data_IF_226593327083
#
_entry.id   IF_226593327083
#
_cell.length_a   1.000
_cell.length_b   1.000
_cell.length_c   1.000
_cell.angle_alpha   90.00
_cell.angle_beta   90.00
_cell.angle_gamma   90.00
#
_symmetry.space_group_name_H-M   'P 1'
#
loop_
_entity.id
_entity.type
_entity.pdbx_description
1 polymer ?
#
# COMPACT_ATOMS: atom_id res chain seq x y z
N UNK A 1 -10.67 -6.63 11.16
CA UNK A 1 -9.27 -7.89 11.28
C UNK A 1 -8.12 -7.27 11.34
N UNK A 2 -7.34 -7.96 11.98
CA UNK A 2 -5.90 -7.26 12.89
C UNK A 2 -6.05 -7.62 14.28
N UNK A 3 -4.96 -7.37 14.83
CA UNK A 3 -4.43 -7.07 16.50
C UNK A 3 -4.10 -5.86 16.54
N UNK A 4 -4.96 -4.82 17.20
CA UNK A 4 -4.56 -3.18 17.99
C UNK A 4 -2.85 -3.59 17.90
N UNK A 5 -2.35 -2.61 17.48
CA UNK A 5 -0.42 -2.06 17.40
C UNK A 5 -0.11 -3.14 16.41
N UNK A 6 -0.71 -3.98 15.55
CA UNK A 6 0.09 -4.87 14.67
C UNK A 6 0.13 -3.39 13.75
N UNK A 7 0.91 -3.84 12.75
CA UNK A 7 1.40 -2.64 11.55
C UNK A 7 2.13 -3.57 10.56
N UNK A 8 1.55 -3.56 8.84
CA UNK A 8 2.34 -4.79 8.03
C UNK A 8 2.68 -3.53 7.09
N UNK A 9 3.77 -4.28 6.30
CA UNK A 9 4.40 -3.23 4.85
C UNK A 9 4.86 -4.58 4.24
N UNK A 10 3.93 -4.76 3.11
CA UNK A 10 4.60 -6.42 1.77
C UNK A 10 4.17 -6.24 0.63
N UNK A 11 3.65 -7.12 0.24
CA UNK A 11 3.30 -7.52 -1.15
C UNK A 11 3.77 -6.65 -2.31
N UNK A 12 5.11 -5.98 -2.24
CA UNK A 12 6.21 -5.52 -2.97
C UNK A 12 7.04 -6.25 -4.26
N UNK A 13 6.56 -8.09 -3.64
CA UNK A 13 7.40 -8.53 -4.73
C UNK A 13 8.88 -8.28 -5.23
N UNK A 14 9.03 -8.30 -6.51
CA UNK A 14 10.29 -8.26 -7.16
C UNK A 14 10.73 -6.93 -6.90
N UNK A 15 9.79 -6.13 -6.60
CA UNK A 15 10.34 -4.40 -6.64
C UNK A 15 11.00 -4.03 -4.77
N UNK A 16 11.00 -5.10 -3.89
CA UNK A 16 11.21 -4.85 -2.41
C UNK A 16 12.26 -4.21 -2.21
N UNK A 17 13.56 -4.84 -2.82
CA UNK A 17 14.62 -3.84 -2.33
C UNK A 17 14.91 -2.36 -3.34
N UNK A 18 13.75 -2.38 -4.09
CA UNK A 18 14.11 -0.57 -4.48
C UNK A 18 13.12 0.20 -3.83
N UNK A 19 11.87 -0.52 -3.32
CA UNK A 19 10.84 0.11 -2.43
C UNK A 19 11.34 0.37 -1.32
N UNK A 20 12.74 -0.51 -0.93
CA UNK A 20 12.75 -0.92 0.90
C UNK A 20 12.91 0.45 1.52
N UNK A 21 13.42 1.40 1.10
CA UNK A 21 13.84 3.12 1.86
C UNK A 21 12.81 3.41 2.23
N UNK A 22 12.14 3.78 1.23
CA UNK A 22 10.44 4.38 1.22
C UNK A 22 9.41 3.84 1.75
N UNK A 23 9.60 2.39 1.54
CA UNK A 23 8.59 1.36 2.41
C UNK A 23 8.63 1.52 4.23
N UNK A 24 9.97 1.33 4.34
CA UNK A 24 10.16 1.66 6.19
C UNK A 24 9.52 3.27 6.47
N UNK A 25 10.00 4.29 5.40
CA UNK A 25 9.86 5.61 5.79
C UNK A 25 8.00 5.59 5.95
N UNK A 26 7.31 5.21 4.98
CA UNK A 26 5.95 5.31 4.62
C UNK A 26 5.38 4.34 6.11
N UNK A 27 5.78 3.32 6.88
CA UNK A 27 5.45 2.52 7.46
C UNK A 27 5.86 2.96 9.04
N UNK A 28 7.39 3.42 9.18
CA UNK A 28 6.77 4.28 10.51
C UNK A 28 6.56 5.98 10.55
N UNK A 29 6.20 6.61 9.43
CA UNK A 29 5.33 7.85 9.31
C UNK A 29 3.93 7.05 9.84
N UNK A 30 3.49 6.19 9.31
CA UNK A 30 1.89 5.60 9.87
C UNK A 30 1.97 4.91 11.55
N UNK A 31 2.91 4.19 11.85
CA UNK A 31 3.07 4.07 12.96
C UNK A 31 3.16 5.12 14.25
N UNK A 32 4.02 6.35 13.75
CA UNK A 32 4.19 7.36 14.56
C UNK A 32 3.13 8.29 14.87
N UNK A 33 2.68 8.33 13.59
CA UNK A 33 1.28 9.21 13.48
C UNK A 33 1.60 10.56 12.79
N UNK A 34 2.96 10.15 12.20
CA UNK A 34 3.40 11.31 11.65
C UNK A 34 2.57 11.65 9.94
N UNK A 35 3.06 12.65 9.29
CA UNK A 35 2.13 13.48 8.27
C UNK A 35 2.12 12.60 6.99
N UNK A 36 1.37 11.42 6.38
CA UNK A 36 1.44 10.67 5.45
C UNK A 36 1.51 11.50 4.32
N UNK A 37 2.20 11.29 2.89
CA UNK A 37 2.05 11.56 1.79
C UNK A 37 1.11 11.41 1.26
N UNK A 38 0.42 12.18 0.04
CA UNK A 38 -0.75 11.99 -0.59
C UNK A 38 -0.87 10.74 -1.27
N UNK A 39 -0.12 10.25 -1.93
CA UNK A 39 0.10 8.34 -2.17
C UNK A 39 -0.26 7.65 -1.12
N UNK A 40 0.16 7.85 0.17
CA UNK A 40 -0.06 6.68 1.07
C UNK A 40 -1.51 5.36 1.21
N UNK A 41 -2.41 6.61 0.88
CA UNK A 41 -3.39 5.56 1.21
C UNK A 41 -3.46 4.36 -0.06
N UNK A 42 -3.08 4.59 -1.31
CA UNK A 42 -2.94 3.55 -2.29
C UNK A 42 -2.29 2.38 -1.96
N UNK A 43 -1.27 2.61 -0.50
CA UNK A 43 -0.44 1.30 0.15
C UNK A 43 -1.35 0.73 0.85
N UNK A 44 -3.05 1.47 1.66
CA UNK A 44 -3.94 0.90 2.62
C UNK A 44 -4.65 -0.52 1.88
N UNK A 45 -4.74 -0.86 2.59
CA UNK A 45 -5.67 -2.53 2.65
C UNK A 45 -7.04 -1.62 2.38
N UNK A 46 -7.30 -1.04 2.75
CA UNK A 46 -8.82 0.02 2.58
C UNK A 46 -9.54 -0.02 0.92
N UNK A 47 -8.24 0.45 0.05
CA UNK A 47 -8.22 0.83 -1.33
C UNK A 47 -9.25 -0.31 -2.00
N UNK A 48 -9.51 -1.75 -1.24
CA UNK A 48 -9.92 -2.89 -2.46
C UNK A 48 -11.67 -3.06 -1.60
N UNK A 49 -11.95 -1.98 -0.65
CA UNK A 49 -13.17 -1.16 -0.41
C UNK A 49 -13.37 0.05 -1.18
N UNK A 50 -12.84 0.27 -2.26
CA UNK A 50 -12.95 1.55 -2.95
C UNK A 50 -13.58 0.41 -4.41
N UNK A 51 -15.15 0.77 -4.33
CA UNK A 51 -15.52 0.28 -6.05
C UNK A 51 -15.33 0.70 -7.02
N UNK A 52 -15.05 2.37 -7.14
CA UNK A 52 -14.25 2.83 -8.49
C UNK A 52 -12.94 2.13 -8.40
N UNK A 53 -11.97 1.82 -7.54
CA UNK A 53 -10.72 1.39 -7.83
C UNK A 53 -11.36 0.12 -8.48
N UNK A 54 -11.99 -0.83 -7.78
CA UNK A 54 -12.07 -2.04 -8.38
C UNK A 54 -12.38 -2.17 -9.66
N UNK A 55 -13.18 -1.16 -10.29
CA UNK A 55 -13.61 -0.98 -11.42
C UNK A 55 -12.20 -0.96 -12.30
N UNK A 56 -11.49 -0.33 -12.28
CA UNK A 56 -10.47 0.21 -12.54
C UNK A 56 -9.49 -1.19 -13.02
N UNK A 57 -9.63 -1.99 -11.79
CA UNK A 57 -8.30 -3.25 -12.18
C UNK A 57 -9.45 -4.07 -12.94
N UNK A 58 -10.66 -4.16 -12.84
CA UNK A 58 -11.32 -5.03 -13.89
C UNK A 58 -10.93 -4.66 -15.62
N UNK A 59 -10.45 -3.70 -15.68
CA UNK A 59 -10.14 -3.35 -16.92
C UNK A 59 -8.48 -3.39 -16.92
N UNK A 60 -7.75 -3.78 -16.58
CA UNK A 60 -6.15 -3.56 -15.93
C UNK A 60 -5.91 -5.35 -17.19
N UNK A 61 -4.43 -4.93 -17.84
CA UNK A 61 -4.46 -6.43 -18.83
C UNK A 61 -3.59 -7.06 -17.87
N UNK A 62 -3.09 -8.58 -18.06
CA UNK A 62 -2.36 -9.48 -17.56
C UNK A 62 -0.80 -9.11 -16.97
N UNK A 63 -0.50 -8.13 -17.66
CA UNK A 63 1.29 -7.63 -17.38
C UNK A 63 1.09 -7.26 -15.79
N UNK A 64 -0.06 -7.26 -14.98
CA UNK A 64 -0.21 -6.75 -13.35
C UNK A 64 1.28 -5.88 -13.07
N UNK A 65 1.48 -5.07 -14.03
CA UNK A 65 2.23 -3.42 -14.02
C UNK A 65 0.98 -2.70 -13.75
N UNK A 66 1.49 -1.67 -12.95
CA UNK A 66 0.96 -0.37 -12.29
C UNK A 66 1.20 1.18 -13.55
#
# INVERSE_FOLDING_TARGET
MGVQGAYMIGAVSGYGIMSACGAGDLLAAHITGARLPSYAPVFELARYENADYLKEIESWGDSGQL
#
